data_IF_315754228603
#
_entry.id   IF_315754228603
#
_cell.length_a   1.000
_cell.length_b   1.000
_cell.length_c   1.000
_cell.angle_alpha   90.00
_cell.angle_beta   90.00
_cell.angle_gamma   90.00
#
_symmetry.space_group_name_H-M   'P 1'
#
loop_
_entity.id
_entity.type
_entity.pdbx_description
1 polymer ?
#
# COMPACT_ATOMS: atom_id res chain seq x y z
N UNK A 1 23.36 14.24 -13.46
CA UNK A 1 21.92 13.69 -13.36
C UNK A 1 20.96 14.47 -12.84
N UNK A 2 20.02 14.56 -13.53
CA UNK A 2 18.98 16.31 -13.41
C UNK A 2 18.35 16.20 -11.50
N UNK A 3 18.60 17.19 -11.09
CA UNK A 3 18.65 17.79 -9.81
C UNK A 3 17.30 17.15 -9.17
N UNK A 4 16.09 17.42 -10.23
CA UNK A 4 14.99 16.74 -10.17
C UNK A 4 14.77 14.94 -9.61
N UNK A 5 15.25 14.59 -10.75
CA UNK A 5 15.66 13.11 -10.86
C UNK A 5 16.40 12.44 -9.34
N UNK A 6 17.47 12.91 -9.06
CA UNK A 6 17.75 13.06 -7.67
C UNK A 6 17.37 12.72 -6.29
N UNK A 7 16.33 13.67 -5.93
CA UNK A 7 15.30 14.32 -4.99
C UNK A 7 14.39 13.27 -5.26
N UNK A 8 13.94 13.19 -6.87
CA UNK A 8 12.60 11.87 -6.87
C UNK A 8 13.33 10.34 -6.10
N UNK A 9 14.17 10.37 -6.21
CA UNK A 9 14.82 8.93 -6.46
C UNK A 9 15.19 9.06 -4.70
N UNK A 10 15.73 10.02 -3.88
CA UNK A 10 15.53 9.85 -2.25
C UNK A 10 14.52 9.85 -1.58
N UNK A 11 13.48 10.40 -2.31
CA UNK A 11 11.67 9.95 -1.79
C UNK A 11 11.35 8.37 -2.27
N UNK A 12 11.66 7.65 -3.14
CA UNK A 12 11.60 6.05 -3.56
C UNK A 12 12.55 5.81 -2.84
N UNK A 13 13.28 5.59 -2.43
CA UNK A 13 14.39 5.10 -1.45
C UNK A 13 14.07 5.58 0.08
N UNK A 14 13.50 6.88 0.13
CA UNK A 14 12.77 6.91 1.71
C UNK A 14 11.41 5.85 1.87
N UNK A 15 10.57 5.85 0.79
CA UNK A 15 9.15 4.91 0.72
C UNK A 15 9.72 3.64 1.15
N UNK A 16 11.32 2.78 0.15
CA UNK A 16 11.44 1.90 0.11
C UNK A 16 11.73 1.45 2.15
N UNK A 17 12.55 2.29 2.58
CA UNK A 17 12.94 2.32 3.45
C UNK A 17 11.90 2.01 4.65
N UNK A 18 10.94 2.86 4.31
CA UNK A 18 9.33 2.94 5.33
C UNK A 18 8.79 1.65 5.77
N UNK A 19 8.12 1.25 4.07
CA UNK A 19 8.13 -0.03 4.01
C UNK A 19 8.73 -1.35 4.79
N UNK A 20 10.23 -1.80 4.47
CA UNK A 20 11.06 -2.02 5.32
C UNK A 20 10.91 -2.62 7.25
N UNK A 21 10.72 -1.48 7.29
CA UNK A 21 10.36 -0.82 8.75
C UNK A 21 9.58 -1.47 9.63
N UNK A 22 8.14 -1.29 8.52
CA UNK A 22 6.57 -1.30 8.69
C UNK A 22 6.63 -3.21 8.54
N UNK A 23 7.61 -3.39 7.98
CA UNK A 23 7.13 -5.36 7.41
C UNK A 23 7.66 -5.84 8.26
N UNK A 24 8.68 -5.29 9.09
CA UNK A 24 9.89 -5.79 9.93
C UNK A 24 8.94 -5.16 11.15
N UNK A 25 8.06 -4.15 11.74
CA UNK A 25 7.24 -4.00 12.38
C UNK A 25 6.43 -4.84 12.79
N UNK A 26 5.24 -5.42 11.94
CA UNK A 26 3.90 -5.26 11.52
C UNK A 26 3.75 -6.76 11.23
N UNK A 27 4.91 -7.24 10.32
CA UNK A 27 5.07 -8.99 10.05
C UNK A 27 4.16 -8.46 8.31
N UNK A 28 3.62 -9.13 7.58
CA UNK A 28 3.19 -8.98 6.11
C UNK A 28 1.84 -9.26 6.11
N UNK A 29 1.32 -7.88 6.95
CA UNK A 29 -0.16 -7.97 7.35
C UNK A 29 -0.63 -7.35 5.84
N UNK A 30 0.07 -6.34 5.10
CA UNK A 30 -0.33 -5.92 3.66
C UNK A 30 -0.67 -7.21 2.76
N UNK A 31 0.11 -8.26 2.62
CA UNK A 31 -0.16 -9.57 1.65
C UNK A 31 -0.93 -10.18 2.39
N UNK A 32 -1.21 -10.22 3.79
CA UNK A 32 -2.37 -10.97 4.41
C UNK A 32 -3.43 -10.34 3.61
N UNK A 33 -3.64 -9.27 4.59
CA UNK A 33 -4.97 -8.73 3.92
C UNK A 33 -5.46 -8.61 1.87
N UNK A 34 -4.29 -8.44 1.51
CA UNK A 34 -4.47 -8.79 0.03
C UNK A 34 -5.02 -10.35 -0.54
N UNK A 35 -4.46 -10.28 -0.27
CA UNK A 35 -4.86 -12.27 0.07
C UNK A 35 -6.11 -12.89 0.00
N UNK A 36 -6.57 -11.75 1.30
CA UNK A 36 -8.05 -12.46 1.64
C UNK A 36 -8.90 -11.70 0.77
N UNK A 37 -9.11 -9.95 0.39
CA UNK A 37 -9.65 -9.18 -0.08
C UNK A 37 -8.84 -8.66 -1.45
N UNK A 38 -8.22 -9.07 -2.53
CA UNK A 38 -7.78 -8.57 -3.44
C UNK A 38 -7.88 -7.26 -4.06
N UNK A 39 -8.28 -6.80 -4.89
CA UNK A 39 -7.87 -5.22 -5.01
C UNK A 39 -8.76 -4.26 -4.71
N UNK A 40 -10.03 -4.89 -3.39
CA UNK A 40 -11.00 -4.20 -2.80
C UNK A 40 -10.04 -3.65 -1.78
N UNK A 41 -9.06 -4.53 -1.05
CA UNK A 41 -8.79 -3.34 0.10
C UNK A 41 -7.44 -2.72 -0.80
N UNK A 42 -6.75 -2.66 -1.74
CA UNK A 42 -6.08 -1.63 -2.20
C UNK A 42 -7.15 -0.09 -2.66
N UNK A 43 -8.47 -0.16 -3.17
CA UNK A 43 -9.13 0.73 -3.46
C UNK A 43 -9.91 1.20 -2.14
N UNK A 44 -9.91 0.77 -1.10
CA UNK A 44 -10.68 1.15 0.25
C UNK A 44 -9.45 2.09 1.08
N UNK A 45 -8.02 1.33 0.85
CA UNK A 45 -7.08 1.83 1.59
C UNK A 45 -6.27 3.41 1.11
N UNK A 46 -6.83 3.32 -0.40
CA UNK A 46 -6.22 4.11 -1.28
C UNK A 46 -7.05 5.12 -0.91
N UNK A 47 -8.37 5.57 -1.34
CA UNK A 47 -9.67 6.14 -1.11
C UNK A 47 -9.90 6.46 0.98
N UNK A 48 -8.99 6.04 1.37
CA UNK A 48 -9.21 6.56 2.58
C UNK A 48 -8.12 7.84 3.01
N UNK A 49 -6.85 7.54 2.21
CA UNK A 49 -5.44 8.61 2.08
C UNK A 49 -6.34 9.66 1.19
N UNK A 50 -6.78 9.63 0.00
CA UNK A 50 -7.36 10.29 -0.61
C UNK A 50 -7.80 11.42 -0.27
N UNK A 51 -9.17 11.06 0.27
CA UNK A 51 -10.60 11.49 1.54
C UNK A 51 -9.49 12.32 2.66
N UNK A 52 -8.42 12.15 3.25
CA UNK A 52 -7.65 12.83 4.07
C UNK A 52 -6.92 14.10 3.12
N UNK A 53 -6.09 13.64 1.96
CA UNK A 53 -5.79 14.69 1.27
C UNK A 53 -6.89 15.79 0.55
N UNK A 54 -8.42 15.15 0.31
CA UNK A 54 -9.58 16.28 0.11
C UNK A 54 -9.05 17.12 1.30
N UNK A 55 -9.21 16.52 2.73
CA UNK A 55 -10.15 17.28 3.62
C UNK A 55 -8.46 18.40 4.24
N UNK A 56 -7.02 17.85 3.99
CA UNK A 56 -6.11 18.27 4.16
C UNK A 56 -5.80 19.80 3.31
N UNK A 57 -6.07 19.51 1.92
CA UNK A 57 -5.78 20.32 1.05
C UNK A 57 -6.95 21.85 0.80
N UNK A 58 -8.38 21.45 1.63
CA UNK A 58 -9.30 22.90 1.58
C UNK A 58 -9.04 23.07 3.29
N UNK A 59 -8.57 22.57 4.12
CA UNK A 59 -8.24 23.35 5.05
C UNK A 59 -7.46 24.37 4.99
N UNK A 60 -6.39 24.84 4.20
CA UNK A 60 -5.25 25.74 3.84
C UNK A 60 -6.00 27.05 3.81
N UNK A 61 -7.04 26.79 3.21
CA UNK A 61 -7.75 28.06 2.48
C UNK A 61 -8.89 29.15 3.66
N UNK A 62 -8.96 28.19 4.92
CA UNK A 62 -9.88 28.78 5.42
C UNK A 62 -9.97 29.47 6.66
N UNK A 63 -9.39 28.14 7.62
CA UNK A 63 -10.15 27.84 8.80
C UNK A 63 -8.89 26.82 9.41
N UNK A 64 -7.70 27.94 9.95
CA UNK A 64 -6.75 27.47 10.93
C UNK A 64 -7.15 26.42 12.17
N UNK A 65 -8.48 27.15 12.36
CA UNK A 65 -8.99 27.08 14.10
C UNK A 65 -9.74 25.72 13.69
N UNK A 66 -9.94 25.01 12.92
CA UNK A 66 -11.30 23.98 13.67
C UNK A 66 -10.10 22.34 13.10
N UNK A 67 -8.87 22.36 13.22
CA UNK A 67 -7.53 21.54 13.00
C UNK A 67 -7.63 21.01 14.32
N UNK A 68 -8.75 19.90 15.01
CA UNK A 68 -8.54 18.64 16.15
C UNK A 68 -7.56 18.19 16.18
N UNK A 69 -6.91 17.58 14.59
CA UNK A 69 -5.86 16.43 14.91
C UNK A 69 -5.01 16.87 13.90
N UNK A 70 -3.67 16.62 14.57
CA UNK A 70 -2.28 17.37 13.48
C UNK A 70 -1.64 16.42 13.37
N UNK A 71 -1.65 15.24 13.68
CA UNK A 71 -0.58 14.45 14.05
C UNK A 71 -0.04 13.55 12.24
N UNK A 72 -0.61 14.14 11.31
CA UNK A 72 -0.09 13.57 9.71
C UNK A 72 -0.48 14.90 8.59
N UNK A 73 0.62 15.14 8.04
CA UNK A 73 1.05 16.02 6.92
C UNK A 73 0.23 15.81 5.41
N UNK A 74 -0.09 16.89 4.79
CA UNK A 74 0.29 16.75 3.53
C UNK A 74 0.74 15.98 2.52
N UNK A 75 1.84 16.08 2.85
CA UNK A 75 3.17 15.44 2.76
C UNK A 75 3.33 13.73 3.36
N UNK A 76 2.80 13.67 4.31
CA UNK A 76 3.14 12.52 4.58
C UNK A 76 1.65 11.30 4.28
N UNK A 77 0.43 12.14 4.09
CA UNK A 77 -0.69 11.59 3.17
C UNK A 77 -0.53 11.41 1.88
N UNK A 78 0.46 12.17 0.69
CA UNK A 78 1.04 11.99 0.06
C UNK A 78 1.68 10.32 -0.39
N UNK A 79 3.20 10.56 0.82
CA UNK A 79 3.74 9.71 0.46
C UNK A 79 3.36 8.19 1.11
N UNK A 80 1.90 8.13 1.80
CA UNK A 80 1.23 6.96 1.89
C UNK A 80 0.43 6.66 0.62
N UNK A 81 0.06 7.34 -0.42
CA UNK A 81 -0.79 7.10 -1.33
C UNK A 81 0.08 6.49 -2.20
N UNK A 82 1.27 6.93 -2.16
CA UNK A 82 2.21 6.57 -2.87
C UNK A 82 2.76 4.83 -2.69
N UNK A 83 3.25 4.62 -1.30
CA UNK A 83 3.53 4.04 -0.66
C UNK A 83 2.28 2.47 -1.08
N UNK A 84 1.32 2.93 -0.74
CA UNK A 84 0.20 1.69 -0.57
C UNK A 84 -0.07 1.69 -2.49
N UNK A 85 -0.25 2.46 -3.59
CA UNK A 85 -0.22 2.29 -4.81
C UNK A 85 1.23 1.41 -5.11
N UNK A 86 2.58 1.37 -4.60
CA UNK A 86 3.92 0.80 -4.78
C UNK A 86 3.54 -0.72 -4.05
N UNK A 87 3.09 -0.80 -3.18
CA UNK A 87 2.75 -2.06 -2.52
C UNK A 87 1.60 -3.01 -3.10
N UNK A 88 0.65 -2.43 -3.53
CA UNK A 88 -0.13 -3.00 -4.43
C UNK A 88 0.00 -3.57 -6.19
N UNK A 89 0.98 -2.51 -6.54
CA UNK A 89 1.76 -3.11 -7.51
C UNK A 89 2.57 -4.24 -7.24
N UNK A 90 3.55 -4.68 -6.45
CA UNK A 90 4.13 -5.53 -6.04
C UNK A 90 3.76 -6.68 -5.47
N UNK A 91 2.15 -6.89 -5.04
CA UNK A 91 1.45 -7.65 -4.76
C UNK A 91 0.86 -8.52 -6.17
N UNK A 92 0.59 -7.62 -7.50
CA UNK A 92 0.29 -7.59 -8.97
C UNK A 92 1.74 -8.31 -9.30
N UNK A 93 2.33 -7.97 -9.15
CA UNK A 93 3.93 -7.99 -9.89
C UNK A 93 4.47 -9.70 -9.37
N UNK A 94 3.75 -9.79 -8.19
CA UNK A 94 4.47 -11.14 -7.29
C UNK A 94 3.91 -12.76 -8.32
N UNK A 95 4.87 -13.41 -8.15
CA UNK A 95 4.77 -14.08 -9.38
C UNK A 95 3.50 -14.82 -8.84
N UNK A 96 2.11 -15.34 -9.81
CA UNK A 96 1.31 -16.12 -9.23
C UNK A 96 1.62 -17.43 -8.47
N UNK A 97 1.23 -16.77 -6.75
CA UNK A 97 1.46 -18.26 -5.56
C UNK A 97 -0.21 -18.98 -5.86
N UNK A 98 -0.82 -18.57 -7.17
CA UNK A 98 -1.99 -19.36 -7.77
C UNK A 98 -1.77 -21.07 -8.01
N UNK A 99 -0.63 -21.12 -7.33
CA UNK A 99 -0.07 -22.58 -6.82
C UNK A 99 -0.56 -23.21 -5.56
N UNK A 100 -2.00 -22.58 -5.67
CA UNK A 100 -2.61 -23.12 -4.19
C UNK A 100 -2.81 -24.74 -4.63
N UNK A 101 -2.53 -25.57 -3.68
CA UNK A 101 -2.43 -27.50 -4.16
C UNK A 101 -3.78 -27.04 -2.36
N UNK A 102 -4.86 -27.28 -2.93
CA UNK A 102 -5.71 -28.01 -2.25
C UNK A 102 -6.05 -28.96 -1.55
N UNK A 103 -5.78 -29.48 -0.02
CA UNK A 103 -5.52 -30.56 0.50
C UNK A 103 -6.58 -30.81 1.72
N UNK A 104 -7.10 -32.77 1.17
CA UNK A 104 -8.41 -33.03 1.37
C UNK A 104 -7.72 -34.34 2.48
N UNK A 105 -8.01 -35.11 3.63
CA UNK A 105 -6.78 -35.94 4.42
C UNK A 105 -5.73 -35.90 4.10
N UNK A 106 -4.68 -34.74 3.89
CA UNK A 106 -3.67 -35.02 4.00
C UNK A 106 -3.05 -35.26 2.60
N UNK A 107 -4.20 -35.12 1.33
CA UNK A 107 -3.49 -35.24 0.49
C UNK A 107 -4.04 -33.83 -0.47
N UNK A 108 -3.23 -33.90 -1.77
CA UNK A 108 -3.48 -32.93 -2.90
C UNK A 108 -4.38 -33.25 -3.63
N UNK A 109 -5.70 -32.50 -3.44
CA UNK A 109 -6.96 -32.77 -4.40
C UNK A 109 -7.08 -31.84 -5.80
N UNK A 110 -6.89 -30.51 -5.82
CA UNK A 110 -6.70 -29.59 -6.43
C UNK A 110 -5.83 -28.65 -6.33
N UNK A 111 -5.00 -28.38 -7.29
CA UNK A 111 -3.91 -26.98 -8.25
C UNK A 111 -4.48 -26.24 -8.81
N UNK A 112 -4.45 -25.06 -8.30
CA UNK A 112 -4.82 -23.62 -9.39
C UNK A 112 -3.44 -23.86 -10.15
N UNK A 113 -4.08 -23.85 -11.66
CA UNK A 113 -3.14 -23.21 -12.26
C UNK A 113 -2.40 -24.02 -13.43
N UNK A 114 -2.88 -25.89 -12.93
CA UNK A 114 -2.33 -27.14 -13.87
C UNK A 114 -3.68 -27.35 -14.63
N UNK A 115 -3.37 -25.76 -15.80
CA UNK A 115 -4.28 -26.59 -17.33
C UNK A 115 -3.49 -25.76 -18.06
N UNK A 116 -2.20 -26.53 -18.41
CA UNK A 116 -1.94 -27.04 -19.73
C UNK A 116 -0.70 -27.92 -19.67
#
# INVERSE_FOLDING_TARGET
>A
MNEKVLRHKEICDGLNELYARKNHDYGDSFHTTFVEEGLAMARIRLGDKFSRFKTLSRLSCNDRDQQQVTDESIRDTLLDLANYAIMTVLEMDAPDESHATMYAYDKPFYTVGEDK
#
